data_IF_151731542786
#
_entry.id   IF_151731542786
#
_cell.length_a   1.000
_cell.length_b   1.000
_cell.length_c   1.000
_cell.angle_alpha   90.00
_cell.angle_beta   90.00
_cell.angle_gamma   90.00
#
_symmetry.space_group_name_H-M   'P 1'
#
loop_
_entity.id
_entity.type
_entity.pdbx_description
1 polymer ?
#
# COMPACT_ATOMS: atom_id res chain seq x y z
N UNK A 1 25.17 44.77 -21.69
CA UNK A 1 25.00 43.34 -21.81
C UNK A 1 24.22 42.56 -20.25
N UNK A 2 23.34 42.04 -19.87
CA UNK A 2 22.95 41.83 -18.16
C UNK A 2 22.42 40.45 -18.87
N UNK A 3 23.35 39.46 -18.49
CA UNK A 3 22.55 37.91 -18.10
C UNK A 3 22.30 37.79 -17.57
N UNK A 4 21.30 37.88 -16.79
CA UNK A 4 20.69 37.22 -15.58
C UNK A 4 20.46 35.01 -15.44
N UNK A 5 21.19 34.74 -15.07
CA UNK A 5 21.10 33.25 -14.41
C UNK A 5 19.79 32.75 -14.45
N UNK A 6 19.08 31.90 -15.32
CA UNK A 6 17.68 31.30 -15.05
C UNK A 6 18.06 30.36 -13.53
N UNK A 7 17.42 30.94 -12.38
CA UNK A 7 17.27 30.18 -11.69
C UNK A 7 16.02 28.57 -11.85
N UNK A 8 16.52 27.37 -12.20
CA UNK A 8 15.57 26.90 -12.25
C UNK A 8 15.18 26.14 -10.87
N UNK A 9 14.17 25.91 -10.70
CA UNK A 9 13.72 25.64 -9.85
C UNK A 9 13.75 24.06 -9.45
N UNK A 10 14.29 23.90 -8.88
CA UNK A 10 15.14 22.18 -8.23
C UNK A 10 13.41 21.54 -7.87
N UNK A 11 12.81 20.55 -8.90
CA UNK A 11 11.75 19.43 -8.97
C UNK A 11 12.14 18.95 -7.60
N UNK A 12 11.85 19.39 -6.37
CA UNK A 12 11.72 18.13 -5.32
C UNK A 12 10.72 17.14 -5.62
N UNK A 13 11.34 15.74 -6.53
CA UNK A 13 11.54 15.01 -6.51
C UNK A 13 10.51 14.63 -4.98
N UNK A 14 9.21 14.35 -4.83
CA UNK A 14 8.54 13.66 -3.34
C UNK A 14 9.16 12.56 -3.26
N UNK A 15 9.44 12.57 -2.05
CA UNK A 15 10.11 11.22 -1.84
C UNK A 15 9.32 10.17 -1.70
N UNK A 16 9.95 9.26 -2.78
CA UNK A 16 9.05 7.47 -2.51
C UNK A 16 8.87 7.28 -1.50
N UNK A 17 7.80 6.78 -1.51
CA UNK A 17 7.16 6.33 0.21
C UNK A 17 8.32 5.57 0.57
N UNK A 18 9.19 5.87 1.22
CA UNK A 18 10.13 5.15 1.96
C UNK A 18 9.60 4.14 2.39
N UNK A 19 9.78 3.04 2.70
CA UNK A 19 9.66 2.39 3.72
C UNK A 19 8.92 2.43 4.75
N UNK A 20 7.70 2.89 4.92
CA UNK A 20 6.84 3.65 5.98
C UNK A 20 6.47 2.10 6.97
N UNK A 21 7.38 2.60 7.74
CA UNK A 21 8.34 1.34 9.01
C UNK A 21 6.63 1.03 9.22
N UNK A 22 6.63 -0.49 8.64
CA UNK A 22 5.36 -1.35 8.64
C UNK A 22 5.04 -1.06 10.36
N UNK A 23 3.64 -0.52 10.42
CA UNK A 23 3.27 -0.31 11.77
C UNK A 23 3.69 -2.13 12.65
N UNK A 24 4.04 -2.63 13.21
CA UNK A 24 4.27 -3.78 14.01
C UNK A 24 2.77 -3.65 14.08
N UNK A 25 2.69 -5.10 13.38
CA UNK A 25 1.53 -5.77 14.09
C UNK A 25 1.09 -6.23 15.57
N UNK A 26 0.17 -5.08 16.24
CA UNK A 26 0.35 -5.75 17.85
C UNK A 26 -0.80 -7.04 17.95
N UNK A 27 -1.72 -7.12 16.76
CA UNK A 27 -2.62 -8.65 17.11
C UNK A 27 -2.37 -9.17 15.79
N UNK A 28 -2.64 -10.51 16.44
CA UNK A 28 -2.98 -11.72 15.74
C UNK A 28 -4.56 -12.45 15.11
N UNK A 29 -4.40 -12.78 13.69
CA UNK A 29 -6.34 -13.31 13.57
C UNK A 29 -5.50 -14.11 12.80
N UNK A 30 -6.63 -15.59 13.14
CA UNK A 30 -6.23 -16.93 12.40
C UNK A 30 -7.98 -16.43 11.97
N UNK A 31 -7.30 -16.73 10.00
CA UNK A 31 -8.45 -17.20 9.28
C UNK A 31 -9.00 -18.41 8.29
N UNK A 32 -9.82 -18.82 8.41
CA UNK A 32 -10.35 -19.62 7.99
C UNK A 32 -10.80 -19.56 6.44
N UNK A 33 -10.38 -19.83 5.26
CA UNK A 33 -10.89 -19.70 3.65
C UNK A 33 -10.88 -20.55 2.99
N UNK A 34 -12.14 -20.64 2.40
CA UNK A 34 -11.97 -21.58 1.11
C UNK A 34 -10.47 -21.50 0.44
N UNK A 35 -9.69 -23.19 -0.29
CA UNK A 35 -8.97 -22.91 -0.52
C UNK A 35 -8.44 -22.38 -1.91
N UNK A 36 -9.43 -22.66 -2.43
CA UNK A 36 -9.27 -21.83 -3.65
C UNK A 36 -9.29 -20.09 -3.45
N UNK A 37 -9.46 -19.91 -2.47
CA UNK A 37 -9.86 -18.20 -2.34
C UNK A 37 -8.04 -17.69 -1.73
N UNK A 38 -7.69 -18.92 -0.72
CA UNK A 38 -6.43 -18.79 -0.63
C UNK A 38 -5.21 -18.67 -1.90
N UNK A 39 -5.74 -19.73 -2.76
CA UNK A 39 -4.90 -19.72 -3.52
C UNK A 39 -4.25 -18.26 -4.90
N UNK A 40 -6.22 -17.95 -5.06
CA UNK A 40 -6.30 -16.67 -5.53
C UNK A 40 -5.22 -15.28 -5.18
N UNK A 41 -5.07 -15.45 -3.72
CA UNK A 41 -4.96 -14.15 -2.70
C UNK A 41 -2.74 -14.48 -3.06
N UNK A 42 -2.71 -15.81 -3.05
CA UNK A 42 -1.40 -16.36 -2.78
C UNK A 42 -0.99 -15.82 -4.59
N UNK A 43 -1.71 -16.34 -5.40
CA UNK A 43 -1.48 -15.66 -6.80
C UNK A 43 -0.93 -13.91 -7.05
N UNK A 44 -1.76 -13.28 -6.38
CA UNK A 44 -2.05 -12.07 -6.48
C UNK A 44 -0.61 -11.20 -5.34
N UNK A 45 -0.15 -11.80 -4.61
CA UNK A 45 0.72 -11.78 -3.62
C UNK A 45 1.81 -11.68 -4.68
N UNK A 46 2.21 -12.64 -4.77
CA UNK A 46 3.02 -13.25 -5.95
C UNK A 46 3.30 -11.72 -7.10
N UNK A 47 2.13 -11.62 -7.60
CA UNK A 47 2.61 -10.87 -8.66
C UNK A 47 2.84 -8.97 -8.12
N UNK A 48 2.52 -9.02 -6.82
CA UNK A 48 2.76 -8.17 -6.24
C UNK A 48 4.40 -8.08 -5.35
N UNK A 49 4.80 -9.16 -5.25
CA UNK A 49 6.04 -9.48 -4.74
C UNK A 49 6.18 -9.31 -3.65
N UNK A 50 5.38 -9.77 -2.59
CA UNK A 50 4.87 -9.32 -1.40
C UNK A 50 4.45 -10.60 -0.93
N UNK A 51 4.15 -10.47 0.37
CA UNK A 51 3.60 -11.94 1.30
C UNK A 51 2.27 -12.05 1.57
N UNK A 52 1.78 -13.34 1.51
CA UNK A 52 0.54 -13.08 1.28
C UNK A 52 -0.26 -12.92 2.68
N UNK A 53 -0.04 -12.91 3.91
CA UNK A 53 0.14 -11.81 4.84
C UNK A 53 -0.53 -10.48 4.78
N UNK A 54 0.90 -10.12 4.12
CA UNK A 54 1.03 -8.60 3.84
C UNK A 54 -0.04 -8.22 3.08
N UNK A 55 -0.38 -8.93 1.77
CA UNK A 55 -1.28 -8.51 0.82
C UNK A 55 -2.62 -8.93 1.70
N UNK A 56 -3.04 -9.62 2.20
CA UNK A 56 -4.34 -9.88 3.10
C UNK A 56 -4.44 -8.67 4.27
N UNK A 57 -3.27 -8.24 4.84
CA UNK A 57 -3.49 -6.74 5.49
C UNK A 57 -4.10 -5.52 4.65
N UNK A 58 -3.59 -5.49 3.27
CA UNK A 58 -3.73 -4.11 2.62
C UNK A 58 -4.91 -4.42 1.96
N UNK A 59 -5.45 -5.58 1.87
CA UNK A 59 -7.21 -5.63 1.20
C UNK A 59 -8.05 -5.95 2.34
N UNK A 60 -7.66 -6.12 3.69
CA UNK A 60 -8.42 -5.77 4.43
C UNK A 60 -8.60 -4.24 4.90
N UNK A 61 -7.39 -3.86 4.48
CA UNK A 61 -7.27 -2.20 5.10
C UNK A 61 -8.58 -1.27 4.13
N UNK A 62 -8.26 -2.21 2.87
CA UNK A 62 -8.51 -0.98 1.68
C UNK A 62 -10.22 -1.27 1.91
N UNK A 63 -10.77 -2.74 2.49
CA UNK A 63 -12.04 -2.80 2.37
C UNK A 63 -12.95 -2.08 3.32
N UNK A 64 -12.09 -2.00 4.70
CA UNK A 64 -11.97 -0.96 5.85
C UNK A 64 -12.69 -0.01 5.16
N UNK A 65 -11.32 1.08 5.14
CA UNK A 65 -11.49 2.40 4.85
C UNK A 65 -12.12 2.87 3.53
N UNK A 66 -11.91 1.51 2.45
CA UNK A 66 -13.12 2.07 1.28
C UNK A 66 -14.37 1.80 1.24
N UNK A 67 -14.91 1.22 2.31
CA UNK A 67 -16.44 0.88 2.98
C UNK A 67 -16.88 2.22 4.07
N UNK A 68 -15.78 2.29 4.59
CA UNK A 68 -15.75 3.58 5.59
C UNK A 68 -16.09 4.83 4.93
N UNK A 69 -15.28 5.53 3.85
CA UNK A 69 -15.28 5.90 2.84
C UNK A 69 -16.32 6.13 2.05
N UNK A 70 -17.22 5.14 1.77
CA UNK A 70 -18.27 5.22 0.89
C UNK A 70 -19.53 5.24 2.07
N UNK A 71 -19.74 5.28 3.23
CA UNK A 71 -20.94 5.38 4.40
C UNK A 71 -21.07 6.92 5.08
N UNK A 72 -19.91 7.60 4.36
CA UNK A 72 -20.14 8.93 4.39
C UNK A 72 -20.80 10.18 2.93
N UNK A 73 -21.88 9.52 2.86
CA UNK A 73 -22.32 9.82 1.38
C UNK A 73 -24.25 9.82 2.33
#
# INVERSE_FOLDING_TARGET
MSERPAVYPVLRLAPSPEHRRRAKCDRDVKLHLPEALYDDLARQARADSCAVSEYIRVVLERHLYGTLGAHHG
#
